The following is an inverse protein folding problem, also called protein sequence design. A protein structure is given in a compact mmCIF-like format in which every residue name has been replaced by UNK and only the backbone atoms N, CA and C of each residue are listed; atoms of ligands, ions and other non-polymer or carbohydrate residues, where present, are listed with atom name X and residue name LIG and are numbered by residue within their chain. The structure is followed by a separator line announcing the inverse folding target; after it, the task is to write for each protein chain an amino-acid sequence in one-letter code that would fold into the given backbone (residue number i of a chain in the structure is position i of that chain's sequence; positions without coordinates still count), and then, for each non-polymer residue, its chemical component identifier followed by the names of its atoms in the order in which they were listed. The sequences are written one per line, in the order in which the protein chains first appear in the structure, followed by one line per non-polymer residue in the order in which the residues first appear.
data_IF_458297713647
#
_entry.id   IF_458297713647
#
_cell.length_a   1.000
_cell.length_b   1.000
_cell.length_c   1.000
_cell.angle_alpha   90.00
_cell.angle_beta   90.00
_cell.angle_gamma   90.00
#
_symmetry.space_group_name_H-M   'P 1'
#
loop_
_entity.id
_entity.type
_entity.pdbx_description
1 polymer ?
#
# COMPACT_ATOMS: atom_id res chain seq x y z
N UNK A 1 29.19 -49.57 -1.84
CA UNK A 1 29.06 -49.96 -0.44
C UNK A 1 28.61 -48.52 0.25
N UNK A 2 30.08 -47.71 0.52
CA UNK A 2 30.30 -46.28 1.35
C UNK A 2 29.22 -45.21 1.17
N UNK A 3 29.53 -45.00 -0.20
CA UNK A 3 28.75 -43.56 -0.72
C UNK A 3 27.29 -43.79 -0.51
N UNK A 4 26.84 -44.91 -0.91
CA UNK A 4 24.97 -44.97 -0.78
C UNK A 4 24.53 -44.69 0.76
N UNK A 5 25.80 -45.30 1.87
CA UNK A 5 25.58 -44.76 3.32
C UNK A 5 25.53 -43.37 3.97
N UNK A 6 26.76 -42.33 2.96
CA UNK A 6 26.55 -41.00 2.67
C UNK A 6 25.54 -40.55 2.64
N UNK A 7 25.04 -40.83 2.12
CA UNK A 7 23.52 -39.79 0.93
C UNK A 7 22.67 -40.31 2.22
N UNK A 8 22.60 -41.17 2.53
CA UNK A 8 21.12 -41.65 3.80
C UNK A 8 21.43 -41.23 4.84
N UNK A 9 23.03 -40.85 5.16
CA UNK A 9 22.89 -40.29 6.26
C UNK A 9 23.03 -38.15 6.26
N UNK A 10 23.13 -37.91 5.46
CA UNK A 10 23.49 -36.84 5.05
C UNK A 10 21.89 -35.75 4.79
N UNK A 11 20.52 -36.79 4.12
CA UNK A 11 19.28 -36.96 4.17
C UNK A 11 18.49 -36.98 5.64
N UNK A 12 19.23 -37.70 6.43
CA UNK A 12 18.61 -37.77 7.81
C UNK A 12 18.90 -36.31 8.61
N UNK A 13 20.56 -35.52 8.61
CA UNK A 13 20.70 -34.53 8.94
C UNK A 13 20.08 -33.70 8.53
N UNK A 14 19.73 -33.17 7.69
CA UNK A 14 18.69 -31.96 6.58
C UNK A 14 17.02 -32.37 7.29
N UNK A 15 16.80 -33.33 7.34
CA UNK A 15 15.82 -33.58 7.28
C UNK A 15 15.22 -33.63 9.14
N UNK A 16 16.70 -33.91 10.08
CA UNK A 16 16.38 -33.64 11.48
C UNK A 16 16.43 -32.04 11.75
N UNK A 17 17.47 -31.38 11.35
CA UNK A 17 17.87 -29.96 11.11
C UNK A 17 16.23 -29.09 11.35
N UNK A 18 15.01 -29.52 10.07
CA UNK A 18 14.10 -28.50 9.48
C UNK A 18 13.38 -28.74 10.72
N UNK A 19 12.79 -29.83 11.69
CA UNK A 19 12.33 -29.51 13.09
C UNK A 19 12.21 -28.73 13.93
N UNK A 20 13.96 -28.69 14.18
CA UNK A 20 14.14 -27.62 15.37
C UNK A 20 13.87 -26.07 15.07
N UNK A 21 13.55 -25.95 14.12
CA UNK A 21 13.65 -23.94 13.65
C UNK A 21 11.82 -23.74 14.24
N UNK A 22 10.86 -24.90 13.90
CA UNK A 22 9.70 -24.46 14.44
C UNK A 22 9.32 -24.42 15.85
N UNK A 23 10.33 -24.55 16.45
CA UNK A 23 9.77 -24.50 17.80
C UNK A 23 10.24 -23.51 18.59
N UNK A 24 10.48 -22.17 18.44
CA UNK A 24 10.95 -20.89 19.08
C UNK A 24 10.82 -19.46 18.32
N UNK A 25 10.11 -19.55 17.29
CA UNK A 25 9.65 -17.94 16.71
C UNK A 25 8.21 -18.17 17.43
N UNK A 26 8.13 -17.64 18.51
CA UNK A 26 7.25 -16.54 19.06
C UNK A 26 6.95 -15.22 18.53
N UNK A 27 5.36 -14.81 18.02
CA UNK A 27 5.31 -13.37 17.18
C UNK A 27 4.20 -12.86 18.15
N UNK A 28 4.57 -12.50 19.72
CA UNK A 28 3.79 -11.36 19.67
C UNK A 28 3.56 -9.70 18.71
N UNK A 29 2.03 -9.64 18.52
CA UNK A 29 1.56 -8.33 19.14
C UNK A 29 0.51 -7.85 17.87
N UNK A 30 -0.79 -7.71 18.63
CA UNK A 30 -1.90 -7.52 18.15
C UNK A 30 -2.84 -7.08 19.35
N UNK A 31 -2.38 -5.13 19.26
CA UNK A 31 -3.12 -3.97 20.32
C UNK A 31 -3.86 -3.85 19.16
N UNK A 32 -4.96 -4.00 19.74
CA UNK A 32 -6.56 -3.48 19.15
C UNK A 32 -7.62 -2.42 19.95
N UNK A 33 -6.27 -1.08 19.38
CA UNK A 33 -7.24 0.02 19.73
C UNK A 33 -8.33 0.55 18.91
N UNK A 34 -9.30 -0.49 19.24
CA UNK A 34 -10.68 0.53 18.90
C UNK A 34 -11.21 1.80 19.39
N UNK A 35 -11.02 3.00 19.08
CA UNK A 35 -11.46 4.25 19.52
C UNK A 35 -12.04 4.68 18.77
N UNK A 36 -13.38 4.52 18.15
CA UNK A 36 -14.21 5.01 17.20
C UNK A 36 -14.90 6.18 18.24
N UNK A 37 -13.95 7.52 18.58
CA UNK A 37 -14.40 8.72 18.96
C UNK A 37 -15.38 9.30 17.69
N UNK A 38 -16.43 8.98 17.17
CA UNK A 38 -17.12 9.83 16.46
C UNK A 38 -17.88 10.88 17.59
N UNK A 39 -17.72 12.15 17.16
CA UNK A 39 -18.29 13.42 17.16
C UNK A 39 -17.18 14.97 17.22
N UNK A 40 -17.78 15.09 15.72
CA UNK A 40 -17.55 16.35 15.63
C UNK A 40 -18.31 16.74 13.94
N UNK A 41 -19.50 17.00 14.48
CA UNK A 41 -19.99 18.18 13.60
C UNK A 41 -19.57 19.39 13.14
N UNK A 42 -19.30 19.46 12.27
CA UNK A 42 -19.27 20.78 12.01
C UNK A 42 -20.27 21.24 11.46
N UNK A 43 -20.90 21.91 11.92
CA UNK A 43 -22.53 22.51 10.83
C UNK A 43 -22.59 23.86 9.79
N UNK A 44 -23.31 22.83 8.75
CA UNK A 44 -24.43 23.86 8.07
C UNK A 44 -23.75 25.34 7.19
N UNK A 45 -23.54 25.81 6.64
CA UNK A 45 -23.42 26.64 6.17
C UNK A 45 -24.20 26.57 4.61
N UNK A 46 -25.50 26.55 4.59
CA UNK A 46 -26.72 26.73 2.90
C UNK A 46 -26.11 28.18 2.99
N UNK A 47 -25.32 28.43 1.43
CA UNK A 47 -25.64 30.19 1.07
C UNK A 47 -25.10 29.96 -0.13
N UNK A 48 -26.63 30.12 -1.27
CA UNK A 48 -26.23 30.87 -2.85
C UNK A 48 -26.65 32.24 -2.51
N UNK A 49 -25.03 32.77 -3.43
CA UNK A 49 -25.03 34.00 -3.93
C UNK A 49 -24.04 34.02 -4.60
N UNK A 50 -24.19 34.29 -5.99
CA UNK A 50 -23.31 34.94 -7.28
C UNK A 50 -21.94 35.29 -6.88
N UNK A 51 -21.07 35.22 -7.78
CA UNK A 51 -19.38 35.25 -7.53
C UNK A 51 -18.80 36.39 -7.21
N UNK A 52 -18.39 36.77 -6.48
CA UNK A 52 -17.25 38.09 -6.44
C UNK A 52 -15.91 37.70 -7.52
N UNK A 53 -15.81 39.10 -8.44
CA UNK A 53 -14.98 39.14 -9.38
C UNK A 53 -13.36 39.48 -9.05
N UNK A 54 -12.91 38.81 -9.95
CA UNK A 54 -11.60 38.26 -9.69
C UNK A 54 -10.56 39.49 -10.09
N UNK A 55 -9.70 39.83 -9.10
CA UNK A 55 -8.42 41.09 -9.96
C UNK A 55 -6.96 40.22 -10.81
N UNK A 56 -7.30 40.71 -11.38
CA UNK A 56 -5.91 40.28 -12.65
C UNK A 56 -4.85 41.17 -11.67
N UNK A 57 -3.73 40.43 -11.39
CA UNK A 57 -2.22 40.59 -11.87
C UNK A 57 -1.23 39.96 -11.10
N UNK A 58 -0.37 39.44 -11.60
CA UNK A 58 1.00 38.88 -11.30
C UNK A 58 1.43 38.73 -9.74
N UNK A 59 1.32 37.42 -8.88
CA UNK A 59 2.26 37.05 -8.25
C UNK A 59 1.74 35.62 -7.88
N UNK A 60 2.11 34.65 -8.63
CA UNK A 60 1.84 33.00 -8.38
C UNK A 60 1.88 32.26 -7.33
N UNK A 61 1.56 33.02 -5.78
CA UNK A 61 1.32 32.11 -5.19
C UNK A 61 1.15 30.54 -5.72
N UNK A 62 2.50 30.33 -5.43
CA UNK A 62 2.67 28.72 -6.05
C UNK A 62 2.09 28.19 -4.60
N UNK A 63 0.86 27.90 -4.07
CA UNK A 63 -0.15 27.53 -3.30
C UNK A 63 1.04 25.87 -3.35
N UNK A 64 1.81 25.99 -1.64
CA UNK A 64 2.34 24.96 -1.43
C UNK A 64 1.19 24.20 -0.48
N UNK A 65 0.77 23.07 -1.32
CA UNK A 65 -0.17 22.14 -1.26
C UNK A 65 -0.08 21.67 0.43
N UNK A 66 -1.29 22.30 0.80
CA UNK A 66 -1.08 21.86 2.15
C UNK A 66 -0.82 20.37 2.48
N UNK A 67 0.71 19.78 2.67
CA UNK A 67 0.95 18.31 2.84
C UNK A 67 0.00 18.11 3.97
N UNK A 68 -1.68 17.97 3.70
CA UNK A 68 -2.07 17.13 4.67
C UNK A 68 -1.92 15.68 4.53
N UNK A 69 -2.37 14.61 5.73
CA UNK A 69 -1.95 13.54 5.29
C UNK A 69 -2.78 12.77 4.75
N UNK A 70 -2.15 12.13 3.42
CA UNK A 70 -2.51 11.16 2.09
C UNK A 70 -3.78 10.22 2.83
N UNK A 71 -5.00 10.50 2.30
CA UNK A 71 -6.51 9.93 3.14
C UNK A 71 -6.24 8.93 1.73
N UNK A 72 -6.48 7.78 1.58
CA UNK A 72 -7.07 6.53 1.05
C UNK A 72 -8.74 6.65 1.12
N UNK A 73 -9.29 6.66 0.32
CA UNK A 73 -10.58 6.44 0.28
C UNK A 73 -11.34 6.10 -1.29
N UNK A 74 -10.81 5.17 -2.03
CA UNK A 74 -10.84 4.82 -2.85
C UNK A 74 -11.49 3.27 -2.46
N UNK A 75 -12.08 2.46 -2.59
CA UNK A 75 -12.07 0.68 -2.56
C UNK A 75 -10.86 0.21 -2.99
N UNK A 76 -10.54 -0.94 -1.88
CA UNK A 76 -9.67 -1.45 -2.43
C UNK A 76 -7.72 -1.03 -2.29
N UNK A 77 -7.65 0.07 -1.89
CA UNK A 77 -6.64 0.97 -1.60
C UNK A 77 -5.85 0.86 -0.13
N UNK A 78 -4.94 1.40 0.07
CA UNK A 78 -4.54 1.51 1.29
C UNK A 78 -2.80 2.50 1.22
N UNK A 79 -2.92 3.79 2.09
CA UNK A 79 -1.64 4.01 2.08
C UNK A 79 -0.14 3.29 2.23
N UNK A 80 0.57 3.38 1.47
CA UNK A 80 1.77 2.76 1.88
C UNK A 80 3.05 4.12 1.41
N UNK A 81 4.18 3.59 2.05
CA UNK A 81 5.28 4.42 1.07
C UNK A 81 5.88 3.23 0.52
N UNK A 82 5.48 2.99 -0.82
CA UNK A 82 5.84 2.27 -2.04
C UNK A 82 6.69 2.49 -2.96
N UNK A 83 6.24 1.60 -3.52
CA UNK A 83 7.41 1.24 -4.93
C UNK A 83 7.32 2.77 -6.05
N UNK A 84 8.08 2.88 -6.83
CA UNK A 84 7.85 3.82 -7.86
C UNK A 84 6.87 3.56 -8.50
N UNK A 85 6.36 2.57 -9.18
CA UNK A 85 5.56 2.08 -10.28
C UNK A 85 3.84 1.50 -9.17
N UNK A 86 2.76 1.76 -9.48
CA UNK A 86 1.84 1.02 -8.99
C UNK A 86 1.20 -0.20 -10.14
N UNK A 87 0.58 -0.96 -9.34
CA UNK A 87 0.40 -2.22 -9.99
C UNK A 87 -1.03 -1.52 -10.50
N UNK A 88 -1.28 -1.90 -12.06
CA UNK A 88 -2.04 -1.31 -12.86
C UNK A 88 -2.20 -2.29 -14.18
N UNK A 89 -3.84 -2.51 -14.60
CA UNK A 89 -4.43 -3.12 -15.16
C UNK A 89 -3.93 -3.20 -16.42
N UNK A 90 -3.09 -1.96 -16.75
CA UNK A 90 -2.18 -1.97 -18.47
C UNK A 90 -1.32 -2.34 -18.15
N UNK A 91 -0.44 -2.57 -17.24
CA UNK A 91 1.30 -3.16 -17.37
C UNK A 91 1.22 -4.72 -16.24
N UNK A 92 0.11 -5.38 -16.28
CA UNK A 92 -0.03 -6.30 -15.33
C UNK A 92 1.31 -7.73 -15.65
N UNK A 93 1.94 -7.83 -14.86
CA UNK A 93 3.43 -8.85 -15.16
C UNK A 93 4.72 -7.94 -15.97
N UNK A 94 4.08 -6.44 -16.01
CA UNK A 94 5.62 -5.68 -16.30
C UNK A 94 6.61 -5.35 -15.24
N UNK A 95 7.67 -5.29 -15.07
CA UNK A 95 9.02 -5.22 -14.07
C UNK A 95 8.81 -3.50 -13.92
N UNK A 96 8.65 -3.00 -13.15
CA UNK A 96 8.94 -1.38 -12.99
C UNK A 96 10.23 -0.99 -13.07
N UNK A 97 10.65 -0.56 -14.38
CA UNK A 97 12.27 -0.30 -14.48
C UNK A 97 12.57 0.80 -13.64
N UNK A 98 11.95 1.53 -12.70
CA UNK A 98 12.48 2.79 -11.95
C UNK A 98 12.55 2.35 -10.06
N UNK A 99 14.00 2.52 -9.89
CA UNK A 99 14.13 2.19 -8.93
C UNK A 99 14.30 3.53 -7.96
N UNK A 100 13.26 3.48 -6.83
CA UNK A 100 13.46 5.07 -5.84
C UNK A 100 14.45 5.13 -5.00
N UNK A 101 15.07 5.78 -4.73
CA UNK A 101 16.16 6.15 -3.48
C UNK A 101 15.34 6.16 -2.60
N UNK A 102 14.20 6.75 -2.33
CA UNK A 102 12.93 7.28 -1.07
C UNK A 102 11.60 6.24 -1.47
N UNK A 103 10.66 5.50 -0.77
CA UNK A 103 9.67 5.48 -1.19
C UNK A 103 8.79 6.03 -1.50
N UNK A 104 7.58 6.05 -2.25
CA UNK A 104 6.81 7.17 -2.43
C UNK A 104 5.40 7.12 -1.86
N UNK A 105 5.06 7.98 -0.81
CA UNK A 105 3.72 7.99 -0.21
C UNK A 105 2.68 8.29 -1.36
N UNK A 106 1.89 7.11 -1.17
CA UNK A 106 0.59 7.15 -2.52
C UNK A 106 -0.33 6.07 -1.90
N UNK A 107 -1.40 6.12 -2.34
CA UNK A 107 -2.48 4.78 -2.06
C UNK A 107 -2.05 4.33 -3.10
N UNK A 108 -2.13 2.92 -2.91
CA UNK A 108 -1.19 1.59 -3.22
C UNK A 108 -3.20 0.65 -3.45
N UNK A 109 -3.11 -0.22 -4.56
CA UNK A 109 -4.16 -1.23 -4.70
C UNK A 109 -3.11 -1.79 -3.27
N UNK A 110 -4.77 -2.81 -3.12
CA UNK A 110 -4.27 -3.92 -1.92
C UNK A 110 -3.85 -5.03 -2.62
N UNK A 111 -3.17 -6.39 -2.17
CA UNK A 111 -2.71 -7.17 -2.73
C UNK A 111 -3.79 -8.07 -3.39
N UNK A 112 -3.21 -8.35 -4.55
CA UNK A 112 -4.75 -9.54 -5.52
C UNK A 112 -5.86 -7.79 -6.21
N UNK A 113 -5.06 -6.46 -6.54
CA UNK A 113 -5.97 -5.84 -7.47
C UNK A 113 -5.04 -4.89 -7.99
N UNK A 114 -5.71 -4.22 -8.97
CA UNK A 114 -4.74 -3.60 -9.83
C UNK A 114 -5.47 -2.22 -10.06
N UNK A 115 -5.12 -1.14 -10.12
CA UNK A 115 -5.59 -0.19 -10.92
C UNK A 115 -6.10 0.09 -12.03
N UNK A 116 -7.69 0.21 -12.76
CA UNK A 116 -8.04 0.29 -13.89
C UNK A 116 -8.26 1.67 -14.31
N UNK A 117 -8.22 1.95 -15.83
CA UNK A 117 -8.25 3.14 -15.93
C UNK A 117 -9.04 4.07 -15.58
N UNK A 118 -9.81 4.08 -14.43
CA UNK A 118 -11.24 4.85 -14.32
C UNK A 118 -10.21 5.44 -12.97
N UNK A 119 -9.00 5.02 -12.68
CA UNK A 119 -8.24 4.83 -10.91
C UNK A 119 -8.72 4.27 -9.72
N UNK A 120 -9.46 3.47 -10.11
CA UNK A 120 -10.59 2.33 -9.06
C UNK A 120 -9.43 0.94 -9.26
N UNK A 121 -8.89 0.43 -8.03
CA UNK A 121 -8.31 -0.84 -7.69
C UNK A 121 -9.58 -2.07 -8.06
N UNK A 122 -9.38 -2.86 -8.35
CA UNK A 122 -10.51 -3.97 -9.20
C UNK A 122 -9.64 -5.37 -8.80
N UNK A 123 -10.24 -6.28 -8.79
CA UNK A 123 -9.92 -7.75 -8.87
C UNK A 123 -8.78 -7.81 -9.88
N UNK A 124 -7.67 -8.11 -9.83
CA UNK A 124 -6.37 -8.60 -11.13
C UNK A 124 -7.54 -9.59 -12.25
N UNK A 125 -8.21 -10.31 -11.46
CA UNK A 125 -8.65 -11.41 -12.61
C UNK A 125 -9.91 -10.82 -13.02
N UNK A 126 -10.17 -9.12 -12.81
CA UNK A 126 -11.33 -8.76 -13.74
C UNK A 126 -10.34 -7.42 -14.42
N UNK A 127 -9.38 -6.82 -14.54
CA UNK A 127 -8.59 -7.06 -15.73
C UNK A 127 -8.83 -7.69 -17.08
#
# INVERSE_FOLDING_TARGET
MLNELIIIMLKFVVLLSCCIVLSVGGYRSGYTNKRSNGNSGYSTQTGSSSPPVQPRSSASAVQARAIGPINCTQPNEHYECGSACQTECATLGQQCPIVNVRCNDACYCNTGYARNSAGTCIPISQC
#
